data_IF_288173774395
#
_entry.id   IF_288173774395
#
_cell.length_a   1.000
_cell.length_b   1.000
_cell.length_c   1.000
_cell.angle_alpha   90.00
_cell.angle_beta   90.00
_cell.angle_gamma   90.00
#
_symmetry.space_group_name_H-M   'P 1'
#
loop_
_entity.id
_entity.type
_entity.pdbx_description
1 polymer ?
#
# COMPACT_ATOMS: atom_id res chain seq x y z
N UNK A 1 30.98 30.40 -15.56
CA UNK A 1 30.27 28.79 -15.18
C UNK A 1 29.78 29.48 -13.83
N UNK A 2 28.34 29.53 -13.70
CA UNK A 2 27.89 29.74 -12.55
C UNK A 2 27.72 28.57 -11.67
N UNK A 3 28.05 28.50 -10.41
CA UNK A 3 27.76 27.70 -9.09
C UNK A 3 26.54 27.38 -8.81
N UNK A 4 26.88 25.52 -8.88
CA UNK A 4 25.39 25.25 -8.41
C UNK A 4 25.13 25.37 -7.03
N UNK A 5 24.20 26.41 -6.58
CA UNK A 5 23.99 26.66 -5.03
C UNK A 5 22.64 25.48 -4.98
N UNK A 6 22.97 24.53 -4.23
CA UNK A 6 22.55 23.87 -3.50
C UNK A 6 21.53 24.04 -2.22
N UNK A 7 20.23 24.79 -2.13
CA UNK A 7 19.72 24.73 -1.21
C UNK A 7 18.99 23.51 -0.14
N UNK A 8 19.89 23.14 0.74
CA UNK A 8 18.57 22.28 1.45
C UNK A 8 17.84 23.14 2.41
N UNK A 9 16.80 22.91 1.91
CA UNK A 9 15.15 23.19 2.47
C UNK A 9 15.48 22.02 4.18
N UNK A 10 15.41 23.41 4.92
CA UNK A 10 15.49 21.75 5.86
C UNK A 10 14.24 20.92 6.59
N UNK A 11 14.01 20.62 7.15
CA UNK A 11 13.78 18.79 7.84
C UNK A 11 12.17 18.65 7.11
N UNK A 12 12.03 17.68 6.12
CA UNK A 12 10.64 17.44 5.67
C UNK A 12 10.14 16.55 6.73
N UNK A 13 8.54 17.15 7.48
CA UNK A 13 7.67 15.86 8.42
C UNK A 13 6.97 15.17 7.10
N UNK A 14 7.57 13.84 7.28
CA UNK A 14 6.63 13.08 6.55
C UNK A 14 5.61 12.36 7.51
N UNK A 15 4.49 12.41 7.47
CA UNK A 15 3.37 10.89 8.12
C UNK A 15 4.04 9.80 7.69
N UNK A 16 3.32 8.75 9.31
CA UNK A 16 3.80 7.62 8.94
C UNK A 16 2.54 7.02 7.96
N UNK A 17 3.33 5.95 7.08
CA UNK A 17 1.89 5.86 6.16
C UNK A 17 1.08 4.79 6.64
N UNK A 18 -0.19 5.33 5.53
CA UNK A 18 -1.23 5.09 6.57
C UNK A 18 -1.29 2.80 6.84
N UNK A 19 -1.79 2.54 8.01
CA UNK A 19 -2.33 1.10 7.94
C UNK A 19 -2.13 0.00 7.01
N UNK A 20 -2.22 -1.16 6.82
CA UNK A 20 -2.04 -2.12 5.69
C UNK A 20 -3.75 -2.24 5.67
N UNK A 21 -4.24 -2.44 4.63
CA UNK A 21 -5.46 -2.47 4.46
C UNK A 21 -5.95 -4.08 5.05
N UNK A 22 -7.47 -4.42 5.71
CA UNK A 22 -7.80 -5.37 5.69
C UNK A 22 -8.70 -5.90 4.97
N UNK A 23 -8.97 -7.46 4.49
CA UNK A 23 -9.80 -8.16 4.37
C UNK A 23 -10.93 -8.25 5.13
N UNK A 24 -12.15 -7.45 3.94
CA UNK A 24 -13.67 -7.75 4.35
C UNK A 24 -13.95 -9.15 4.92
N UNK A 25 -14.70 -9.97 5.75
CA UNK A 25 -15.31 -11.32 6.01
C UNK A 25 -16.26 -10.80 5.06
N UNK A 26 -16.04 -12.56 4.47
CA UNK A 26 -17.65 -12.94 3.40
C UNK A 26 -17.45 -12.39 1.81
N UNK A 27 -16.40 -11.58 1.59
CA UNK A 27 -15.95 -11.09 0.42
C UNK A 27 -14.68 -12.26 -0.21
N UNK A 28 -15.51 -13.01 -0.72
CA UNK A 28 -14.22 -13.90 -1.80
C UNK A 28 -12.71 -13.22 -2.19
N UNK A 29 -13.30 -12.19 -3.12
CA UNK A 29 -12.26 -11.22 -3.70
C UNK A 29 -11.01 -10.96 -2.48
N UNK A 30 -11.36 -10.60 -1.37
CA UNK A 30 -10.45 -10.01 -0.59
C UNK A 30 -10.20 -11.00 0.25
N UNK A 31 -10.75 -12.36 0.34
CA UNK A 31 -9.67 -13.83 0.66
C UNK A 31 -8.36 -14.16 -0.33
N UNK A 32 -8.62 -13.88 -1.86
CA UNK A 32 -7.73 -14.08 -2.61
C UNK A 32 -6.91 -13.25 -2.36
N UNK A 33 -7.00 -11.86 -2.27
CA UNK A 33 -5.78 -11.07 -2.35
C UNK A 33 -5.31 -11.63 -1.19
N UNK A 34 -5.69 -11.64 -0.20
CA UNK A 34 -5.28 -11.89 1.36
C UNK A 34 -4.06 -12.99 1.41
N UNK A 35 -5.11 -13.91 0.49
CA UNK A 35 -3.88 -15.50 0.24
C UNK A 35 -2.55 -14.93 -0.34
N UNK A 36 -2.74 -14.12 -1.54
CA UNK A 36 -1.79 -13.82 -2.62
C UNK A 36 -0.88 -12.94 -1.84
N UNK A 37 -1.16 -12.18 -0.91
CA UNK A 37 -0.07 -11.13 -0.19
C UNK A 37 0.75 -11.88 0.73
N UNK A 38 0.02 -13.43 1.85
CA UNK A 38 0.79 -13.92 2.27
C UNK A 38 1.73 -14.98 1.63
N UNK A 39 1.03 -15.10 0.28
CA UNK A 39 1.68 -15.91 -0.46
C UNK A 39 3.65 -15.19 -1.10
N UNK A 40 3.17 -13.98 -1.48
CA UNK A 40 4.44 -13.17 -2.18
C UNK A 40 5.17 -12.21 -0.75
N UNK A 41 4.90 -12.69 0.69
CA UNK A 41 5.70 -12.41 1.48
C UNK A 41 6.66 -12.91 1.82
N UNK A 42 5.93 -14.18 2.05
CA UNK A 42 6.74 -15.51 1.93
C UNK A 42 7.96 -16.45 1.20
N UNK A 43 7.16 -16.00 0.07
CA UNK A 43 8.62 -16.05 -1.27
C UNK A 43 9.80 -15.14 -1.10
N UNK A 44 9.46 -13.60 -0.46
CA UNK A 44 10.22 -12.48 -0.18
C UNK A 44 10.31 -11.78 -1.71
N UNK A 45 8.93 -11.81 -2.11
CA UNK A 45 8.82 -10.84 -3.18
C UNK A 45 7.63 -9.28 -2.51
N UNK A 46 8.60 -8.87 -2.04
CA UNK A 46 7.76 -7.57 -1.14
C UNK A 46 7.43 -6.54 -2.41
N UNK A 47 7.29 -6.80 -3.36
CA UNK A 47 7.19 -5.96 -4.35
C UNK A 47 5.64 -5.83 -4.73
N UNK A 48 5.09 -7.40 -4.86
CA UNK A 48 4.34 -7.83 -5.50
C UNK A 48 3.18 -8.09 -4.11
N UNK A 49 3.69 -8.37 -2.62
CA UNK A 49 2.76 -8.34 -1.61
C UNK A 49 2.12 -6.15 -1.28
N UNK A 50 2.87 -5.83 -1.98
CA UNK A 50 2.85 -4.15 -2.03
C UNK A 50 2.06 -3.84 -3.07
N UNK A 51 1.93 -4.47 -4.37
CA UNK A 51 0.85 -4.23 -5.38
C UNK A 51 -0.18 -5.30 -5.03
N UNK A 52 -0.68 -5.93 -4.12
CA UNK A 52 -1.75 -6.72 -3.87
C UNK A 52 -2.53 -5.49 -2.42
N UNK A 53 -1.80 -5.08 -1.73
CA UNK A 53 -1.91 -4.15 -0.76
C UNK A 53 -2.98 -2.79 -1.71
N UNK A 54 -2.08 -2.49 -2.91
CA UNK A 54 -3.12 -1.49 -3.56
C UNK A 54 -3.97 -1.80 -4.31
N UNK A 55 -4.18 -3.09 -4.74
CA UNK A 55 -5.22 -3.77 -5.12
C UNK A 55 -6.36 -4.14 -4.26
N UNK A 56 -6.12 -4.30 -2.92
CA UNK A 56 -6.60 -4.79 -1.80
C UNK A 56 -7.92 -3.42 -1.53
N UNK A 57 -7.29 -2.06 -1.29
CA UNK A 57 -7.62 -0.57 -0.79
C UNK A 57 -8.33 -0.41 -2.11
N UNK A 58 -8.08 -0.59 -3.90
CA UNK A 58 -8.68 0.06 -4.67
C UNK A 58 -10.50 -1.29 -4.19
N UNK A 59 -10.28 -2.58 -4.52
CA UNK A 59 -11.28 -3.29 -4.21
C UNK A 59 -12.23 -2.77 -2.72
N UNK A 60 -11.31 -3.00 -1.95
CA UNK A 60 -12.36 -2.44 -0.76
C UNK A 60 -13.01 -0.69 -0.97
N UNK A 61 -12.41 0.06 -1.41
CA UNK A 61 -12.88 1.56 -2.00
C UNK A 61 -14.28 1.41 -3.50
N UNK A 62 -14.17 0.29 -4.28
CA UNK A 62 -15.34 0.09 -4.66
C UNK A 62 -16.50 -0.66 -4.28
N UNK A 63 -15.97 -1.77 -3.95
CA UNK A 63 -16.88 -2.87 -3.26
C UNK A 63 -17.50 -2.92 -2.43
N UNK A 64 -16.91 -2.01 -1.14
CA UNK A 64 -17.30 -2.15 0.07
C UNK A 64 -17.07 -0.37 0.47
N UNK A 65 -17.20 0.17 0.04
CA UNK A 65 -17.40 1.78 -0.49
C UNK A 65 -16.90 2.29 0.93
N UNK A 66 -15.47 2.31 1.08
CA UNK A 66 -15.09 2.47 2.47
C UNK A 66 -15.34 3.86 2.73
N UNK A 67 -16.35 4.52 3.67
CA UNK A 67 -15.66 5.69 4.17
C UNK A 67 -15.03 5.77 5.38
N UNK A 68 -13.99 6.44 4.89
CA UNK A 68 -13.51 6.70 5.53
C UNK A 68 -12.98 7.75 6.72
#
# INVERSE_FOLDING_TARGET
>A
MPTRTSTQSGPVHLSLPSAQPEPVSGCRHCLELAVRRRNAVSSGDYSKATDVNVTLRAHLKEAHGGEG
#
